data_IF_597235275141
#
_entry.id   IF_597235275141
#
_cell.length_a   1.000
_cell.length_b   1.000
_cell.length_c   1.000
_cell.angle_alpha   90.00
_cell.angle_beta   90.00
_cell.angle_gamma   90.00
#
_symmetry.space_group_name_H-M   'P 1'
#
loop_
_entity.id
_entity.type
_entity.pdbx_description
1 polymer ?
#
# COMPACT_ATOMS: atom_id res chain seq x y z
N UNK A 1 24.52 -42.13 -27.15
CA UNK A 1 23.72 -42.37 -25.43
C UNK A 1 22.74 -41.24 -25.18
N UNK A 2 21.90 -41.02 -26.09
CA UNK A 2 21.08 -41.86 -26.70
C UNK A 2 19.42 -40.95 -26.73
N UNK A 3 18.85 -40.80 -27.61
CA UNK A 3 17.88 -40.92 -28.81
C UNK A 3 16.81 -41.69 -27.83
N UNK A 4 15.40 -41.49 -28.54
CA UNK A 4 14.55 -41.18 -30.19
C UNK A 4 14.15 -39.85 -29.31
N UNK A 5 13.59 -38.81 -30.69
CA UNK A 5 12.71 -39.03 -31.97
C UNK A 5 11.78 -39.41 -31.55
N UNK A 6 10.16 -39.19 -32.32
CA UNK A 6 10.24 -37.90 -33.23
C UNK A 6 8.57 -37.62 -32.85
N UNK A 7 7.59 -37.10 -33.35
CA UNK A 7 7.35 -36.90 -35.04
C UNK A 7 6.77 -35.51 -35.42
N UNK A 8 5.95 -35.28 -36.48
CA UNK A 8 4.48 -34.19 -36.77
C UNK A 8 3.82 -34.30 -37.24
N UNK A 9 2.78 -33.75 -37.12
CA UNK A 9 0.98 -33.97 -38.06
C UNK A 9 0.19 -32.84 -37.58
N UNK A 10 -0.25 -32.51 -38.92
CA UNK A 10 -1.17 -31.18 -39.49
C UNK A 10 -1.72 -31.72 -40.52
N UNK A 11 -3.07 -31.61 -40.93
CA UNK A 11 -4.29 -31.68 -42.34
C UNK A 11 -5.29 -31.01 -41.60
N UNK A 12 -6.24 -31.12 -42.78
CA UNK A 12 -7.61 -29.99 -43.22
C UNK A 12 -8.77 -31.34 -43.06
N UNK A 13 -9.67 -30.66 -42.09
CA UNK A 13 -11.42 -30.23 -42.83
C UNK A 13 -11.94 -31.86 -43.47
N UNK A 14 -13.06 -31.74 -43.90
CA UNK A 14 -14.57 -32.39 -44.19
C UNK A 14 -15.74 -32.90 -43.28
N UNK A 15 -16.36 -31.99 -43.35
CA UNK A 15 -17.91 -32.05 -43.71
C UNK A 15 -18.57 -33.21 -43.96
N UNK A 16 -19.77 -33.17 -42.98
CA UNK A 16 -21.04 -33.87 -43.62
C UNK A 16 -22.28 -33.19 -43.31
N UNK A 17 -22.81 -32.52 -44.03
CA UNK A 17 -24.54 -31.85 -44.51
C UNK A 17 -24.85 -32.86 -45.20
N UNK A 18 -26.12 -33.04 -44.49
CA UNK A 18 -27.39 -33.67 -45.27
C UNK A 18 -28.31 -33.15 -45.96
N UNK A 19 -28.86 -32.73 -47.18
CA UNK A 19 -29.91 -32.66 -47.84
C UNK A 19 -29.96 -33.67 -49.00
N UNK A 20 -31.31 -33.80 -50.20
CA UNK A 20 -32.04 -32.42 -50.38
C UNK A 20 -33.46 -33.28 -50.50
N UNK A 21 -34.62 -32.70 -51.18
CA UNK A 21 -34.59 -31.42 -52.17
C UNK A 21 -36.12 -30.50 -52.25
N UNK A 22 -36.04 -29.80 -52.49
CA UNK A 22 -36.60 -28.50 -53.03
C UNK A 22 -37.49 -29.39 -54.36
N UNK A 23 -39.36 -29.00 -55.08
CA UNK A 23 -39.57 -28.70 -55.34
C UNK A 23 -40.97 -28.02 -55.60
N UNK A 24 -40.92 -27.28 -56.83
CA UNK A 24 -42.33 -26.01 -56.92
C UNK A 24 -43.31 -26.41 -57.76
N UNK A 25 -44.10 -25.90 -57.00
CA UNK A 25 -45.74 -25.95 -58.40
C UNK A 25 -46.67 -24.82 -57.82
N UNK A 26 -47.68 -24.25 -59.03
CA UNK A 26 -49.05 -23.40 -58.60
C UNK A 26 -50.20 -24.31 -58.07
N UNK A 27 -50.81 -23.47 -57.82
CA UNK A 27 -52.13 -24.39 -57.58
C UNK A 27 -53.24 -24.07 -55.94
N UNK A 28 -54.19 -23.16 -55.92
CA UNK A 28 -54.67 -23.06 -54.84
C UNK A 28 -55.93 -23.92 -54.40
N UNK A 29 -55.92 -24.50 -53.55
CA UNK A 29 -57.31 -25.14 -52.63
C UNK A 29 -56.99 -25.55 -51.34
N UNK A 30 -57.75 -25.06 -50.53
CA UNK A 30 -58.73 -25.71 -49.70
C UNK A 30 -57.99 -26.69 -48.57
N UNK A 31 -58.16 -26.12 -47.53
CA UNK A 31 -58.94 -26.51 -46.19
C UNK A 31 -58.69 -28.06 -45.56
N UNK A 32 -57.42 -28.32 -45.19
CA UNK A 32 -57.74 -29.53 -43.92
C UNK A 32 -57.09 -29.46 -42.83
N UNK A 33 -58.24 -29.48 -41.87
CA UNK A 33 -58.04 -28.89 -40.45
C UNK A 33 -58.58 -30.41 -40.41
N UNK A 34 -57.09 -31.07 -39.78
CA UNK A 34 -57.01 -32.68 -38.99
C UNK A 34 -57.38 -31.90 -37.36
N UNK A 35 -58.12 -33.16 -37.10
CA UNK A 35 -58.51 -32.98 -35.54
C UNK A 35 -57.66 -33.61 -34.55
N UNK A 36 -57.59 -33.11 -34.11
CA UNK A 36 -56.54 -33.81 -32.44
C UNK A 36 -57.28 -34.87 -32.11
N UNK A 37 -57.78 -36.26 -32.36
CA UNK A 37 -58.18 -37.31 -31.39
C UNK A 37 -57.68 -36.59 -29.86
N UNK A 38 -59.13 -36.67 -29.26
CA UNK A 38 -59.21 -36.18 -27.95
C UNK A 38 -59.35 -37.44 -27.22
N UNK A 39 -57.72 -37.88 -27.01
CA UNK A 39 -57.09 -39.12 -26.10
C UNK A 39 -58.10 -38.60 -24.70
N UNK A 40 -58.99 -39.55 -24.16
CA UNK A 40 -59.60 -39.52 -22.84
C UNK A 40 -59.37 -39.94 -21.62
N UNK A 41 -58.82 -39.02 -21.14
CA UNK A 41 -58.30 -39.57 -20.13
C UNK A 41 -57.39 -38.46 -19.33
N UNK A 42 -56.74 -37.15 -20.29
CA UNK A 42 -56.31 -36.28 -20.05
C UNK A 42 -56.66 -35.10 -19.04
N UNK A 43 -56.17 -34.55 -18.26
CA UNK A 43 -57.26 -33.30 -17.52
C UNK A 43 -56.23 -32.00 -17.74
N UNK A 44 -57.33 -31.03 -18.14
CA UNK A 44 -56.97 -29.68 -18.70
C UNK A 44 -56.84 -28.44 -17.44
N UNK A 45 -56.15 -27.56 -17.51
CA UNK A 45 -56.39 -26.29 -17.05
C UNK A 45 -56.65 -25.22 -17.81
N UNK A 46 -57.53 -23.92 -17.66
CA UNK A 46 -57.47 -22.68 -18.41
C UNK A 46 -55.99 -22.11 -18.43
N UNK A 47 -55.01 -21.26 -19.47
CA UNK A 47 -53.92 -20.92 -19.25
C UNK A 47 -54.08 -19.40 -18.95
N UNK A 48 -53.58 -18.93 -17.58
CA UNK A 48 -54.22 -17.81 -17.14
C UNK A 48 -53.80 -16.39 -17.95
N UNK A 49 -52.37 -16.93 -18.71
CA UNK A 49 -51.77 -15.83 -19.35
C UNK A 49 -52.19 -15.56 -20.68
N UNK A 50 -52.77 -16.42 -20.97
CA UNK A 50 -53.57 -16.77 -22.84
C UNK A 50 -54.88 -16.28 -22.89
N UNK A 51 -55.29 -15.65 -21.67
CA UNK A 51 -56.66 -14.90 -21.74
C UNK A 51 -57.80 -15.68 -22.08
N UNK A 52 -57.88 -16.80 -21.69
CA UNK A 52 -59.03 -17.87 -21.62
C UNK A 52 -58.75 -18.84 -23.07
N UNK A 53 -58.03 -18.73 -23.72
CA UNK A 53 -57.92 -18.67 -25.43
C UNK A 53 -57.10 -19.99 -25.62
N UNK A 54 -56.57 -20.48 -24.49
CA UNK A 54 -55.98 -21.95 -24.87
C UNK A 54 -55.79 -22.48 -23.10
N UNK A 55 -55.86 -24.12 -23.69
CA UNK A 55 -56.07 -25.15 -22.33
C UNK A 55 -54.66 -25.93 -22.33
N UNK A 56 -53.80 -25.97 -20.94
CA UNK A 56 -52.16 -26.84 -21.31
C UNK A 56 -52.80 -28.07 -20.25
N UNK A 57 -52.52 -29.42 -20.61
CA UNK A 57 -52.33 -30.84 -19.94
C UNK A 57 -51.59 -30.52 -18.66
N UNK A 58 -52.34 -31.29 -17.37
CA UNK A 58 -51.66 -30.94 -15.96
C UNK A 58 -50.40 -31.36 -15.98
N UNK A 59 -49.77 -32.93 -16.80
CA UNK A 59 -48.23 -32.73 -16.62
C UNK A 59 -47.53 -31.61 -16.91
N UNK A 60 -48.07 -30.94 -17.74
CA UNK A 60 -47.01 -29.83 -18.05
C UNK A 60 -47.25 -28.24 -17.12
N UNK A 61 -48.48 -28.41 -16.14
CA UNK A 61 -48.71 -26.98 -15.24
C UNK A 61 -47.77 -27.55 -13.83
N UNK A 62 -47.16 -28.71 -14.13
CA UNK A 62 -45.81 -29.07 -12.86
C UNK A 62 -44.60 -28.25 -13.13
N UNK A 63 -44.38 -28.59 -14.53
CA UNK A 63 -43.34 -27.78 -15.15
C UNK A 63 -42.91 -26.47 -15.89
N UNK A 64 -43.74 -25.92 -15.46
CA UNK A 64 -43.79 -24.04 -15.60
C UNK A 64 -43.20 -23.32 -14.59
N UNK A 65 -42.49 -23.75 -14.50
CA UNK A 65 -40.95 -23.29 -13.51
C UNK A 65 -40.60 -22.07 -14.76
N UNK A 66 -40.73 -20.30 -14.15
CA UNK A 66 -40.09 -19.76 -15.01
C UNK A 66 -38.70 -19.30 -15.43
N UNK A 67 -38.67 -20.04 -16.49
CA UNK A 67 -36.61 -20.39 -17.27
C UNK A 67 -36.89 -19.03 -17.95
N UNK A 68 -36.77 -17.51 -17.10
CA UNK A 68 -36.36 -16.68 -17.98
C UNK A 68 -34.86 -17.01 -18.74
N UNK A 69 -35.15 -16.84 -19.95
CA UNK A 69 -34.25 -17.41 -21.19
C UNK A 69 -32.90 -16.19 -20.99
N UNK A 70 -31.91 -17.19 -21.11
CA UNK A 70 -30.34 -16.27 -21.21
C UNK A 70 -30.36 -15.19 -21.90
N UNK A 71 -31.19 -15.27 -22.92
CA UNK A 71 -31.35 -14.11 -24.26
C UNK A 71 -32.44 -13.51 -23.93
N UNK A 72 -33.21 -12.95 -22.91
CA UNK A 72 -34.23 -12.27 -22.67
C UNK A 72 -33.65 -10.60 -22.85
N UNK A 73 -34.47 -10.17 -24.06
CA UNK A 73 -33.78 -8.53 -24.76
C UNK A 73 -34.29 -8.10 -23.91
N UNK A 74 -35.46 -8.10 -22.88
CA UNK A 74 -35.66 -7.17 -22.42
C UNK A 74 -34.85 -6.27 -21.15
N UNK A 75 -33.84 -7.31 -20.94
CA UNK A 75 -32.65 -6.94 -19.68
C UNK A 75 -31.31 -6.42 -20.15
N UNK A 76 -31.29 -5.89 -22.17
CA UNK A 76 -30.90 -5.03 -22.85
C UNK A 76 -28.99 -5.88 -22.55
N UNK A 77 -28.78 -6.89 -22.52
CA UNK A 77 -27.36 -7.51 -21.83
C UNK A 77 -26.16 -6.99 -22.04
N UNK A 78 -25.66 -6.19 -23.59
CA UNK A 78 -24.83 -5.55 -23.65
C UNK A 78 -24.27 -4.21 -23.29
N UNK A 79 -25.68 -3.76 -22.21
CA UNK A 79 -25.60 -2.46 -21.48
C UNK A 79 -25.10 -2.98 -20.39
N UNK A 80 -26.26 -3.99 -19.92
CA UNK A 80 -25.71 -4.43 -18.53
C UNK A 80 -24.47 -5.37 -18.37
N UNK A 81 -24.14 -5.94 -18.98
CA UNK A 81 -22.92 -6.49 -18.85
C UNK A 81 -21.78 -5.47 -18.87
N UNK A 82 -21.70 -4.35 -19.81
CA UNK A 82 -21.07 -3.09 -20.26
C UNK A 82 -20.72 -2.15 -18.68
N UNK A 83 -21.91 -1.89 -17.98
CA UNK A 83 -21.84 -1.35 -16.70
C UNK A 83 -21.42 -2.48 -15.88
N UNK A 84 -21.98 -3.47 -15.49
CA UNK A 84 -20.76 -4.36 -14.91
C UNK A 84 -19.48 -4.40 -14.54
N UNK A 85 -18.68 -4.05 -16.20
CA UNK A 85 -17.69 -4.12 -16.59
C UNK A 85 -16.86 -2.85 -15.86
N UNK A 86 -17.82 -2.04 -16.30
CA UNK A 86 -17.28 -0.46 -16.12
C UNK A 86 -17.70 0.14 -14.50
N UNK A 87 -18.48 -1.08 -13.87
CA UNK A 87 -18.78 -0.65 -11.99
C UNK A 87 -17.09 -1.28 -11.31
N UNK A 88 -17.03 -2.74 -11.75
CA UNK A 88 -15.58 -3.20 -11.53
C UNK A 88 -14.41 -2.95 -11.76
N UNK A 89 -14.43 -2.24 -13.05
CA UNK A 89 -13.26 -1.32 -13.30
C UNK A 89 -12.92 0.11 -12.38
N UNK A 90 -14.04 0.83 -12.32
CA UNK A 90 -14.46 1.71 -11.10
C UNK A 90 -14.03 1.69 -9.80
N UNK A 91 -14.35 0.03 -9.62
CA UNK A 91 -13.51 -0.40 -8.12
C UNK A 91 -12.35 -0.86 -8.05
N UNK A 92 -12.09 -1.52 -8.97
CA UNK A 92 -10.43 -1.60 -9.44
C UNK A 92 -9.57 -0.72 -9.26
N UNK A 93 -9.89 0.54 -9.84
CA UNK A 93 -9.33 1.61 -9.50
C UNK A 93 -9.67 2.57 -8.58
N UNK A 94 -10.67 2.96 -7.63
CA UNK A 94 -10.68 3.72 -6.49
C UNK A 94 -9.88 2.72 -5.34
N UNK A 95 -9.92 1.48 -5.21
CA UNK A 95 -9.28 0.24 -4.14
C UNK A 95 -7.75 0.28 -4.89
N UNK A 96 -7.47 0.44 -5.91
CA UNK A 96 -5.85 0.80 -6.53
C UNK A 96 -5.55 2.33 -5.49
N UNK A 97 -6.10 3.20 -5.99
CA UNK A 97 -5.96 4.54 -5.57
C UNK A 97 -6.24 4.93 -3.79
N UNK A 98 -7.14 4.16 -3.18
CA UNK A 98 -6.77 4.16 -2.25
C UNK A 98 -5.81 3.55 -1.06
N UNK A 99 -5.28 2.11 -2.09
CA UNK A 99 -3.80 1.60 -1.29
C UNK A 99 -2.72 2.68 -1.40
N UNK A 100 -2.69 3.10 -2.64
CA UNK A 100 -1.88 3.78 -3.31
C UNK A 100 -1.47 5.42 -1.97
N UNK A 101 -2.51 5.51 -2.17
CA UNK A 101 -2.24 7.02 -1.06
C UNK A 101 -2.63 6.64 0.74
N UNK A 102 -2.78 5.71 1.22
CA UNK A 102 -3.23 4.95 2.61
C UNK A 102 -2.32 4.24 2.62
N UNK A 103 -1.17 3.49 1.69
CA UNK A 103 -0.27 2.74 1.95
C UNK A 103 0.96 3.31 2.72
N UNK A 104 1.53 3.03 3.80
CA UNK A 104 2.04 3.82 5.05
C UNK A 104 3.98 3.51 4.02
N UNK A 105 4.05 4.78 3.92
CA UNK A 105 5.33 5.05 3.48
C UNK A 105 6.46 5.29 4.39
N UNK A 106 7.16 5.17 4.82
CA UNK A 106 8.45 5.26 5.81
C UNK A 106 9.00 6.78 5.77
N UNK A 107 8.53 7.60 7.07
CA UNK A 107 9.23 8.59 7.37
C UNK A 107 10.84 8.66 7.05
N UNK A 108 11.53 9.67 6.74
CA UNK A 108 13.10 9.97 6.63
C UNK A 108 13.13 11.10 7.91
N UNK A 109 14.70 10.64 8.34
CA UNK A 109 14.95 11.57 9.42
C UNK A 109 15.99 11.61 9.55
N UNK A 110 17.03 13.01 8.93
CA UNK A 110 18.26 12.98 8.59
C UNK A 110 18.56 14.04 9.46
N UNK A 111 19.93 13.58 10.25
CA UNK A 111 20.46 14.13 11.39
C UNK A 111 21.12 15.40 10.03
N UNK A 112 21.08 16.88 10.55
CA UNK A 112 21.09 18.34 9.77
C UNK A 112 22.87 18.29 10.31
N UNK A 113 22.81 17.77 11.68
CA UNK A 113 23.86 17.99 12.21
C UNK A 113 24.38 18.64 13.64
N UNK A 114 25.33 18.77 13.66
CA UNK A 114 25.62 19.71 15.15
C UNK A 114 25.26 21.42 15.39
N UNK A 115 24.46 22.02 16.06
CA UNK A 115 24.43 23.49 15.78
C UNK A 115 25.44 24.55 16.94
N UNK A 116 25.12 23.66 17.92
CA UNK A 116 26.56 23.98 18.87
C UNK A 116 26.77 23.21 19.97
N UNK A 117 28.32 23.09 19.90
CA UNK A 117 28.45 22.82 21.69
C UNK A 117 28.83 23.58 22.79
N UNK A 118 28.26 23.64 24.09
CA UNK A 118 29.44 24.07 25.08
C UNK A 118 29.45 23.07 26.29
N UNK A 119 30.74 23.05 26.83
CA UNK A 119 31.50 22.56 27.22
C UNK A 119 32.57 23.05 28.56
N UNK A 120 32.05 22.07 29.95
CA UNK A 120 32.90 22.50 31.50
C UNK A 120 33.32 20.93 31.47
N UNK A 121 34.44 21.40 31.81
CA UNK A 121 35.21 19.99 32.41
C UNK A 121 34.77 20.51 33.99
N UNK A 122 34.66 19.55 34.92
CA UNK A 122 34.60 20.14 36.31
C UNK A 122 34.75 18.27 36.97
N UNK A 123 35.71 18.17 38.23
CA UNK A 123 35.73 17.24 38.82
C UNK A 123 36.02 15.86 38.40
N UNK A 124 37.00 15.65 37.34
CA UNK A 124 37.02 14.60 36.58
C UNK A 124 35.94 13.71 35.73
N UNK A 125 34.77 15.16 35.30
CA UNK A 125 34.07 14.28 34.68
C UNK A 125 34.39 15.79 33.22
N UNK A 126 34.04 15.38 32.08
CA UNK A 126 33.84 16.22 31.36
C UNK A 126 32.20 16.33 30.81
N UNK A 127 31.55 17.21 31.05
CA UNK A 127 30.53 18.12 31.11
C UNK A 127 30.25 18.06 29.24
N UNK A 128 29.58 17.70 28.57
CA UNK A 128 29.17 18.23 27.04
C UNK A 128 27.80 18.60 26.88
N UNK A 129 27.35 19.74 26.84
CA UNK A 129 26.01 20.06 26.08
C UNK A 129 25.82 20.30 24.65
N UNK A 130 25.53 19.03 23.97
CA UNK A 130 25.26 19.38 22.37
C UNK A 130 23.84 19.76 21.75
N UNK A 131 23.79 20.56 21.02
CA UNK A 131 22.61 20.96 20.26
C UNK A 131 22.26 20.87 18.76
N UNK A 132 22.37 19.79 17.99
CA UNK A 132 21.65 19.14 16.73
C UNK A 132 20.38 19.59 16.95
N UNK A 133 20.59 19.32 15.22
CA UNK A 133 19.37 19.90 14.04
C UNK A 133 18.91 18.10 13.95
N UNK A 134 17.65 17.81 14.21
CA UNK A 134 16.92 17.06 13.10
C UNK A 134 15.95 17.20 12.22
N UNK A 135 16.15 16.40 10.79
CA UNK A 135 14.86 17.02 9.82
C UNK A 135 14.10 15.98 9.97
N UNK A 136 12.54 16.09 9.85
CA UNK A 136 12.08 14.86 9.95
C UNK A 136 11.19 15.42 8.43
N UNK A 137 11.37 14.32 7.21
CA UNK A 137 10.28 14.27 6.21
C UNK A 137 9.10 13.62 5.83
N UNK A 138 7.96 14.09 5.92
CA UNK A 138 6.98 13.07 5.95
C UNK A 138 6.62 12.78 4.10
N UNK A 139 6.87 11.26 4.02
CA UNK A 139 6.93 10.71 2.41
C UNK A 139 5.34 11.13 2.23
N UNK A 140 4.33 10.36 2.63
CA UNK A 140 3.28 10.06 3.04
C UNK A 140 2.05 10.72 2.53
N UNK A 141 1.32 10.87 1.69
CA UNK A 141 -0.09 11.49 1.35
C UNK A 141 -1.24 12.20 2.61
N UNK A 142 -1.00 11.74 3.62
CA UNK A 142 -1.65 12.05 4.91
C UNK A 142 -0.93 12.66 6.04
N UNK A 143 -1.20 14.01 7.12
CA UNK A 143 -0.09 14.40 7.99
C UNK A 143 -0.24 13.29 9.07
N UNK A 144 0.70 13.35 9.81
CA UNK A 144 1.27 12.77 10.80
C UNK A 144 1.41 13.48 12.20
N UNK A 145 1.77 13.14 13.25
CA UNK A 145 1.80 13.38 14.50
C UNK A 145 3.12 12.99 15.42
N UNK A 146 3.78 13.87 15.32
CA UNK A 146 5.16 13.31 16.15
C UNK A 146 5.02 13.81 18.04
N UNK A 147 4.86 12.71 18.66
CA UNK A 147 4.49 12.56 19.86
C UNK A 147 5.96 12.55 20.93
N UNK A 148 6.70 11.47 19.99
CA UNK A 148 8.11 11.77 21.14
C UNK A 148 9.56 12.10 20.53
N UNK A 149 10.16 12.11 21.12
CA UNK A 149 11.17 11.93 19.96
C UNK A 149 12.53 11.70 21.75
N UNK A 150 13.26 10.57 21.52
CA UNK A 150 14.17 9.86 23.05
C UNK A 150 15.04 10.04 22.20
N UNK A 151 16.25 10.04 22.60
CA UNK A 151 17.78 10.21 22.25
C UNK A 151 18.46 9.75 22.98
N UNK A 152 19.07 8.88 22.81
CA UNK A 152 20.81 8.47 23.58
C UNK A 152 22.09 8.89 22.74
N UNK A 153 22.73 9.36 23.69
CA UNK A 153 24.32 9.62 22.89
C UNK A 153 25.56 8.57 24.09
N UNK A 154 26.08 8.07 23.06
CA UNK A 154 27.17 6.89 23.27
C UNK A 154 28.75 7.67 22.98
N UNK A 155 29.20 7.23 24.08
CA UNK A 155 30.71 7.30 23.66
C UNK A 155 31.62 6.36 24.13
N UNK A 156 32.55 5.60 23.50
CA UNK A 156 33.13 4.34 23.10
C UNK A 156 31.81 3.33 23.55
N UNK A 157 30.89 2.98 22.95
CA UNK A 157 29.72 2.09 23.08
C UNK A 157 29.23 2.27 24.89
N UNK A 158 29.37 3.27 25.43
CA UNK A 158 28.90 3.41 26.60
C UNK A 158 27.87 5.08 26.69
N UNK A 159 26.85 4.97 27.09
CA UNK A 159 25.27 5.66 26.91
C UNK A 159 26.26 6.85 28.07
N UNK A 160 26.34 8.07 27.78
CA UNK A 160 26.91 9.35 28.22
C UNK A 160 25.75 10.63 28.35
N UNK A 161 24.62 10.52 27.60
CA UNK A 161 23.76 11.37 27.68
C UNK A 161 22.38 10.47 27.34
N UNK A 162 21.34 10.77 28.09
CA UNK A 162 19.93 10.30 27.47
C UNK A 162 18.69 11.55 27.34
N UNK A 163 18.05 12.19 26.77
CA UNK A 163 17.02 12.91 27.04
C UNK A 163 15.76 12.66 26.03
N UNK A 164 14.38 12.27 26.81
CA UNK A 164 13.05 12.13 26.32
C UNK A 164 12.28 13.43 26.24
N UNK A 165 11.76 13.56 24.99
CA UNK A 165 10.94 14.82 25.21
C UNK A 165 9.78 14.48 24.03
N UNK A 166 8.72 14.27 25.08
CA UNK A 166 6.81 14.64 24.74
C UNK A 166 6.89 15.81 23.71
N UNK A 167 6.49 15.71 22.65
CA UNK A 167 6.18 16.13 21.71
C UNK A 167 4.89 16.43 20.91
N UNK A 168 4.34 17.61 20.37
CA UNK A 168 3.10 17.48 19.38
C UNK A 168 3.03 18.36 18.30
N UNK A 169 4.39 17.65 17.29
CA UNK A 169 4.51 18.43 15.88
C UNK A 169 3.97 17.57 14.63
N UNK A 170 3.26 18.44 14.48
CA UNK A 170 1.91 17.78 12.92
C UNK A 170 3.39 18.45 11.38
N UNK A 171 3.03 17.26 11.04
CA UNK A 171 3.43 17.22 9.94
C UNK A 171 2.93 16.96 8.87
N UNK A 172 2.68 17.75 8.07
CA UNK A 172 1.56 18.17 6.72
C UNK A 172 2.37 16.71 5.80
N UNK A 173 0.89 16.52 5.31
CA UNK A 173 1.28 15.54 3.79
C UNK A 173 2.52 15.94 2.94
N UNK A 174 3.76 14.96 2.54
CA UNK A 174 4.81 15.12 1.63
C UNK A 174 5.60 16.76 1.57
N UNK A 175 5.51 17.11 3.31
CA UNK A 175 6.05 18.25 4.19
C UNK A 175 7.37 17.48 4.83
N UNK A 176 8.59 18.27 5.29
CA UNK A 176 9.49 18.82 6.21
C UNK A 176 9.40 19.84 7.40
N UNK A 177 9.77 19.33 8.11
CA UNK A 177 10.45 20.18 9.10
C UNK A 177 11.54 19.60 10.47
N UNK A 178 12.22 20.99 10.55
CA UNK A 178 12.95 20.68 11.18
C UNK A 178 13.32 20.98 12.81
N UNK A 179 13.23 19.75 13.69
CA UNK A 179 13.48 20.54 15.16
C UNK A 179 14.64 20.46 15.77
N UNK A 180 15.39 21.05 16.77
CA UNK A 180 15.98 20.85 17.39
C UNK A 180 16.10 20.28 19.02
N UNK A 181 16.79 19.67 18.98
CA UNK A 181 17.42 18.69 20.25
C UNK A 181 18.67 18.96 20.91
N UNK A 182 18.27 18.90 21.94
CA UNK A 182 19.56 19.24 23.18
C UNK A 182 19.50 18.37 24.08
N UNK A 183 20.86 17.66 24.11
CA UNK A 183 21.11 16.49 25.20
C UNK A 183 22.40 16.96 26.03
N UNK A 184 22.71 16.54 27.54
CA UNK A 184 23.38 16.86 28.40
C UNK A 184 24.45 15.99 28.45
N UNK A 185 25.88 15.91 28.47
CA UNK A 185 26.51 14.25 28.07
C UNK A 185 27.19 14.41 29.36
N UNK A 186 27.81 13.61 30.26
CA UNK A 186 28.78 13.93 31.02
C UNK A 186 29.33 12.15 30.84
N UNK A 187 31.08 12.55 30.53
CA UNK A 187 31.84 11.49 30.06
C UNK A 187 32.80 11.70 31.44
N UNK A 188 32.58 10.01 31.70
CA UNK A 188 33.69 9.77 32.97
C UNK A 188 34.67 8.94 32.29
N UNK A 189 35.84 9.07 32.04
CA UNK A 189 36.74 8.65 31.40
C UNK A 189 38.07 9.41 30.93
N UNK A 190 39.22 9.28 32.11
CA UNK A 190 40.17 9.71 32.03
C UNK A 190 41.14 10.39 30.79
N UNK A 191 40.76 9.27 30.22
CA UNK A 191 41.52 9.66 28.41
C UNK A 191 41.07 10.91 27.78
N UNK A 192 39.63 10.91 27.79
CA UNK A 192 38.68 11.99 27.69
C UNK A 192 38.72 13.35 28.78
N UNK A 193 39.05 13.09 29.37
CA UNK A 193 39.37 13.98 30.49
C UNK A 193 40.92 14.65 30.23
N UNK A 194 41.70 13.71 30.18
CA UNK A 194 43.31 13.90 29.38
C UNK A 194 43.02 14.75 28.02
N UNK A 195 43.00 14.46 27.27
CA UNK A 195 41.98 15.19 25.93
C UNK A 195 41.86 16.21 26.00
N UNK A 196 40.80 16.59 27.02
CA UNK A 196 40.23 17.70 26.92
C UNK A 196 40.92 18.96 27.27
N UNK A 197 41.43 18.51 28.41
CA UNK A 197 42.43 19.40 29.27
C UNK A 197 43.96 19.74 28.80
N UNK A 198 44.44 19.21 27.79
CA UNK A 198 46.06 18.73 27.64
C UNK A 198 46.16 20.42 26.20
N UNK A 199 46.88 21.29 26.81
CA UNK A 199 46.96 22.42 26.46
C UNK A 199 48.26 21.95 25.44
N UNK A 200 48.91 21.17 25.29
CA UNK A 200 50.13 21.06 24.60
C UNK A 200 49.35 20.37 23.18
N UNK A 201 48.27 19.98 23.25
CA UNK A 201 47.19 19.65 21.96
C UNK A 201 46.58 20.65 21.54
N UNK A 202 46.27 20.89 20.20
CA UNK A 202 45.25 21.86 19.23
C UNK A 202 44.02 21.38 19.25
N UNK A 203 43.87 19.95 19.21
CA UNK A 203 42.74 19.67 18.61
C UNK A 203 42.40 18.87 19.70
N UNK A 204 40.83 19.07 20.40
CA UNK A 204 39.85 18.16 21.66
C UNK A 204 39.25 17.54 20.90
N UNK A 205 38.77 17.27 20.10
CA UNK A 205 37.91 16.15 19.62
C UNK A 205 37.36 15.08 20.45
N UNK A 206 36.15 15.26 20.47
CA UNK A 206 35.27 13.46 20.68
C UNK A 206 34.33 13.00 20.26
N UNK A 207 34.54 11.60 19.76
CA UNK A 207 33.71 10.99 18.83
C UNK A 207 32.00 10.34 20.12
N UNK A 208 31.02 11.19 19.65
CA UNK A 208 29.59 10.82 19.86
C UNK A 208 28.48 10.08 18.70
N UNK A 209 28.38 9.04 19.08
CA UNK A 209 27.42 8.16 18.89
C UNK A 209 26.05 8.33 18.88
N UNK A 210 25.17 9.25 17.95
CA UNK A 210 24.23 9.56 18.98
C UNK A 210 22.76 8.66 18.11
N UNK A 211 22.33 8.48 18.87
CA UNK A 211 21.12 7.22 18.44
C UNK A 211 19.70 7.74 18.89
N UNK A 212 18.74 7.57 17.78
CA UNK A 212 17.59 8.34 18.50
C UNK A 212 16.54 7.69 17.80
N UNK A 213 15.33 7.65 18.54
CA UNK A 213 14.24 7.14 18.47
C UNK A 213 13.14 8.17 18.20
N UNK A 214 12.45 8.63 17.27
CA UNK A 214 11.12 9.13 16.71
C UNK A 214 9.86 8.36 17.04
N UNK A 215 8.98 8.49 17.76
CA UNK A 215 7.61 7.86 17.78
C UNK A 215 6.77 9.03 17.29
N UNK A 216 5.60 8.16 16.32
CA UNK A 216 4.95 9.38 15.98
C UNK A 216 3.23 8.32 15.34
N UNK A 217 2.44 8.88 15.14
CA UNK A 217 1.00 8.47 14.64
C UNK A 217 0.66 8.72 13.81
N UNK A 218 0.57 8.04 12.59
CA UNK A 218 -0.08 7.55 11.10
C UNK A 218 -1.47 7.21 11.32
N UNK A 219 -2.85 7.26 10.73
CA UNK A 219 -3.48 6.72 10.52
C UNK A 219 -4.22 6.13 12.03
N UNK A 220 -4.07 6.92 12.97
CA UNK A 220 -4.68 6.43 14.07
C UNK A 220 -3.48 5.26 14.97
N UNK A 221 -2.48 4.25 14.16
CA UNK A 221 -1.76 3.57 14.91
C UNK A 221 -0.47 4.19 15.02
N UNK A 222 0.79 4.10 16.11
CA UNK A 222 1.79 4.53 16.74
C UNK A 222 2.82 3.55 16.24
N UNK A 223 3.48 4.62 15.53
CA UNK A 223 4.83 3.62 14.75
C UNK A 223 6.32 4.65 15.42
N UNK A 224 7.38 3.94 15.24
CA UNK A 224 8.91 4.18 15.87
C UNK A 224 9.58 4.51 14.55
N UNK A 225 10.56 5.47 14.44
CA UNK A 225 11.49 5.05 13.14
C UNK A 225 13.00 5.41 13.88
N UNK A 226 13.85 4.44 14.14
CA UNK A 226 15.43 5.18 14.59
C UNK A 226 15.96 5.58 13.72
N UNK A 227 16.91 6.56 14.03
CA UNK A 227 18.35 7.16 12.86
C UNK A 227 19.26 6.90 14.11
N UNK A 228 20.58 7.29 13.57
CA UNK A 228 21.87 6.77 13.99
C UNK A 228 22.59 8.23 13.74
N UNK A 229 23.54 9.29 14.16
CA UNK A 229 24.72 10.28 13.90
C UNK A 229 25.51 9.62 14.31
N UNK A 230 26.86 10.14 13.80
CA UNK A 230 28.26 10.17 14.44
C UNK A 230 28.62 11.51 14.73
N UNK A 231 28.89 12.48 15.57
CA UNK A 231 29.21 13.77 15.47
C UNK A 231 30.61 14.03 16.34
N UNK A 232 31.38 14.92 15.84
CA UNK A 232 32.74 15.19 16.21
C UNK A 232 32.39 16.36 17.13
N UNK A 233 32.78 16.66 18.62
CA UNK A 233 32.74 17.94 19.17
C UNK A 233 34.10 17.78 19.59
N UNK A 234 34.60 19.54 19.42
CA UNK A 234 35.79 19.87 20.51
C UNK A 234 34.68 20.49 21.93
N UNK A 235 36.34 19.76 22.72
CA UNK A 235 35.72 19.89 23.91
C UNK A 235 36.11 20.97 24.92
N UNK A 236 37.27 21.97 24.66
CA UNK A 236 37.68 23.17 24.86
C UNK A 236 36.79 24.46 24.28
N UNK A 237 36.80 24.64 23.31
CA UNK A 237 35.87 25.58 22.43
C UNK A 237 34.41 25.94 22.94
N UNK A 238 33.64 27.24 23.46
CA UNK A 238 32.35 26.81 23.23
C UNK A 238 31.52 27.59 22.74
N UNK A 239 31.86 27.01 21.35
CA UNK A 239 31.01 27.04 19.68
C UNK A 239 31.87 26.16 19.33
N UNK A 240 31.49 24.74 18.96
CA UNK A 240 32.16 23.89 17.65
C UNK A 240 31.06 24.19 16.45
N UNK A 241 31.21 24.89 15.58
CA UNK A 241 30.46 25.23 14.44
C UNK A 241 30.15 23.62 13.75
N UNK A 242 28.81 23.72 12.45
CA UNK A 242 28.75 22.65 11.94
C UNK A 242 29.61 21.93 10.98
N UNK A 243 30.27 20.90 11.57
CA UNK A 243 31.20 20.32 10.12
C UNK A 243 29.94 19.62 9.54
N UNK A 244 29.76 20.36 8.33
CA UNK A 244 28.80 20.00 6.72
C UNK A 244 29.09 17.98 6.46
N UNK A 245 28.46 17.12 6.93
CA UNK A 245 29.06 16.10 5.97
C UNK A 245 28.52 16.02 4.77
N UNK A 246 29.81 16.36 3.81
CA UNK A 246 30.22 16.15 2.94
C UNK A 246 29.45 14.82 1.79
N UNK A 247 28.60 15.16 1.17
CA UNK A 247 27.86 14.24 0.76
C UNK A 247 28.47 13.28 -0.07
N UNK A 248 28.80 11.76 0.47
CA UNK A 248 29.51 10.63 -0.70
C UNK A 248 28.44 10.77 -1.83
N UNK A 249 29.52 10.93 -2.59
CA UNK A 249 28.71 10.59 -3.97
C UNK A 249 29.00 9.39 -4.53
N UNK A 250 28.31 8.82 -5.21
CA UNK A 250 28.25 6.85 -5.79
C UNK A 250 29.34 7.32 -6.87
#
# INVERSE_FOLDING_TARGET
>A
MGETFSQLGAQEDENTAILPPDSSSHGGSRVFSAPCERAAGASYVTCPTCQGNKEIPRELERQLVALIPYGDQRLKPRHTELSVCLAVLVCLVTTSLTIFFLFPRSIDTQPAGLNSSSTVTLDEAVYINITSILNISNSNYYPIRVTQLTIEVLHLSVVVGQVSTSLLLDIGPLASKQMFYAVANKIWDENTVKICSWLKIKVHHVLLHIQGTLTYICLSHSEQKVFQSYEYVDCRENTSAPHLLVPHLP
#
